data_IF_439369421349
#
_entry.id   IF_439369421349
#
_cell.length_a   1.000
_cell.length_b   1.000
_cell.length_c   1.000
_cell.angle_alpha   90.00
_cell.angle_beta   90.00
_cell.angle_gamma   90.00
#
_symmetry.space_group_name_H-M   'P 1'
#
loop_
_entity.id
_entity.type
_entity.pdbx_description
1 polymer ?
#
# COMPACT_ATOMS: atom_id res chain seq x y z
N UNK A 1 -3.57 0.93 10.13
CA UNK A 1 -3.27 2.52 9.10
C UNK A 1 -2.90 2.38 7.92
N UNK A 2 -2.18 3.29 7.32
CA UNK A 2 -1.46 3.67 5.72
C UNK A 2 -0.62 4.72 5.95
N UNK A 3 0.36 4.70 4.99
CA UNK A 3 1.28 5.85 4.70
C UNK A 3 0.40 5.87 3.30
N UNK A 4 0.37 6.85 2.52
CA UNK A 4 0.17 7.54 1.12
C UNK A 4 1.32 8.15 0.79
N UNK A 5 1.75 7.93 -1.08
CA UNK A 5 2.68 8.14 -1.56
C UNK A 5 1.80 9.23 -2.64
N UNK A 6 2.02 10.21 -2.70
CA UNK A 6 1.74 10.86 -3.61
C UNK A 6 2.85 11.70 -4.14
N UNK A 7 2.96 12.40 -6.02
CA UNK A 7 3.41 13.04 -6.43
C UNK A 7 2.10 14.60 -6.21
N UNK A 8 3.00 15.84 -6.71
CA UNK A 8 2.48 16.95 -6.57
C UNK A 8 3.19 17.51 -7.58
N UNK A 9 1.88 18.25 -8.31
CA UNK A 9 2.12 19.28 -10.01
C UNK A 9 2.78 20.61 -8.82
N UNK A 10 3.76 20.98 -9.18
CA UNK A 10 4.56 22.50 -8.80
C UNK A 10 3.95 24.03 -9.18
N UNK A 11 3.40 23.21 -10.74
CA UNK A 11 2.74 24.54 -11.66
C UNK A 11 1.66 24.10 -12.12
N UNK A 12 0.73 24.59 -12.90
CA UNK A 12 -0.10 24.76 -13.77
C UNK A 12 0.70 23.24 -14.70
N UNK A 13 0.70 22.25 -14.79
CA UNK A 13 0.76 21.45 -15.98
C UNK A 13 -0.52 21.01 -17.14
N UNK A 14 -0.10 20.45 -18.48
CA UNK A 14 -1.00 19.84 -19.22
C UNK A 14 0.16 18.80 -19.47
N UNK A 15 0.00 17.59 -19.59
CA UNK A 15 0.88 16.44 -19.70
C UNK A 15 -0.26 15.76 -21.34
N UNK A 16 0.44 15.48 -22.09
CA UNK A 16 -0.13 15.12 -23.59
C UNK A 16 0.43 13.49 -23.50
N UNK A 17 -0.35 12.72 -23.46
CA UNK A 17 0.10 10.50 -23.39
C UNK A 17 -0.48 10.55 -24.87
N UNK A 18 0.05 10.54 -25.80
CA UNK A 18 0.05 10.29 -27.21
C UNK A 18 -0.59 9.32 -27.53
N UNK A 19 -0.14 7.51 -27.09
CA UNK A 19 -0.73 6.51 -27.27
C UNK A 19 -2.38 6.69 -26.52
N UNK A 20 -2.63 7.14 -25.78
CA UNK A 20 -4.57 7.22 -25.75
C UNK A 20 -4.81 8.37 -26.39
N UNK A 21 -4.26 9.53 -26.76
CA UNK A 21 -4.68 10.84 -27.47
C UNK A 21 -5.33 11.42 -26.51
N UNK A 22 -4.82 11.21 -25.24
CA UNK A 22 -5.52 12.59 -24.31
C UNK A 22 -4.50 13.56 -23.81
N UNK A 23 -5.13 14.61 -23.48
CA UNK A 23 -4.13 15.25 -22.59
C UNK A 23 -4.74 15.52 -21.43
N UNK A 24 -4.18 15.60 -20.31
CA UNK A 24 -4.43 15.30 -18.88
C UNK A 24 -4.07 16.82 -18.68
N UNK A 25 -4.59 18.11 -17.52
CA UNK A 25 -4.25 18.71 -17.14
C UNK A 25 -4.54 18.91 -15.42
N UNK A 26 -3.20 19.33 -14.96
CA UNK A 26 -2.72 19.24 -13.08
C UNK A 26 -3.02 20.37 -13.17
N UNK A 27 -3.37 20.82 -11.78
CA UNK A 27 -3.41 22.55 -11.28
C UNK A 27 -1.99 22.53 -10.64
N UNK A 28 -1.75 23.74 -10.32
CA UNK A 28 -0.68 23.57 -9.00
C UNK A 28 -1.27 23.41 -7.99
N UNK A 29 -0.26 22.55 -7.23
CA UNK A 29 -0.49 21.67 -5.87
C UNK A 29 -1.64 20.50 -5.80
N UNK A 30 -1.68 20.56 -7.00
CA UNK A 30 -3.13 19.21 -6.98
C UNK A 30 -1.93 17.69 -7.08
N UNK A 31 -2.79 16.93 -6.26
CA UNK A 31 -1.26 15.35 -5.83
C UNK A 31 -2.28 14.10 -6.48
N UNK A 32 -1.20 13.57 -7.10
CA UNK A 32 -1.79 12.11 -7.89
C UNK A 32 -0.96 11.31 -6.29
N UNK A 33 -2.18 10.50 -5.83
CA UNK A 33 -1.77 9.55 -4.80
C UNK A 33 -1.02 8.22 -5.67
N UNK A 34 -0.17 8.20 -5.39
CA UNK A 34 0.77 6.67 -6.35
C UNK A 34 0.40 5.54 -5.84
N UNK A 35 0.94 5.91 -4.55
CA UNK A 35 0.93 4.49 -3.44
C UNK A 35 -0.38 4.59 -2.03
N UNK A 36 -0.37 2.97 -1.45
CA UNK A 36 -0.83 2.98 -0.11
C UNK A 36 0.23 1.59 0.08
N UNK A 37 1.02 2.36 1.67
CA UNK A 37 1.65 1.47 2.40
C UNK A 37 0.82 0.92 3.43
N UNK A 38 -0.32 -0.08 3.12
CA UNK A 38 -0.98 -0.72 4.30
C UNK A 38 -0.42 -1.44 5.89
N UNK A 39 -0.38 -0.69 7.24
CA UNK A 39 0.02 -1.36 8.18
C UNK A 39 -0.73 -2.32 8.47
N UNK A 40 -0.10 -3.56 9.25
CA UNK A 40 -1.18 -4.38 9.53
C UNK A 40 -0.72 -4.89 11.37
N UNK A 41 -1.96 -5.12 11.97
CA UNK A 41 -1.67 -5.68 13.40
C UNK A 41 -1.34 -7.42 13.35
N UNK A 42 -0.83 -7.75 14.32
CA UNK A 42 -1.08 -9.36 14.32
C UNK A 42 -2.62 -9.73 14.43
N UNK A 43 -3.24 -8.78 14.97
CA UNK A 43 -5.45 -9.80 14.67
C UNK A 43 -5.37 -10.06 13.49
N UNK A 44 -4.97 -8.42 12.83
CA UNK A 44 -5.46 -8.56 11.81
C UNK A 44 -4.92 -9.31 10.14
N UNK A 45 -3.70 -9.75 10.86
CA UNK A 45 -2.84 -10.78 9.80
C UNK A 45 -3.39 -12.22 10.47
N UNK A 46 -3.86 -12.29 11.49
CA UNK A 46 -4.63 -13.54 12.03
C UNK A 46 -5.83 -13.87 11.31
N UNK A 47 -6.72 -12.62 11.49
CA UNK A 47 -8.50 -13.05 10.24
C UNK A 47 -7.80 -12.76 9.41
N UNK A 48 -6.65 -12.35 8.25
CA UNK A 48 -6.66 -12.44 7.06
C UNK A 48 -6.30 -13.85 6.58
N UNK A 49 -5.85 -14.51 7.88
CA UNK A 49 -4.85 -16.25 7.36
C UNK A 49 -6.31 -16.63 7.29
N UNK A 50 -7.09 -16.42 8.54
CA UNK A 50 -8.18 -17.73 8.51
C UNK A 50 -9.13 -17.38 7.22
N UNK A 51 -9.60 -16.13 7.12
CA UNK A 51 -10.22 -16.26 6.17
C UNK A 51 -10.09 -16.49 4.47
N UNK A 52 -8.48 -16.70 4.66
CA UNK A 52 -8.10 -17.30 3.08
C UNK A 52 -8.25 -18.47 3.50
N UNK A 53 -8.06 -19.21 4.41
CA UNK A 53 -8.32 -21.08 4.58
C UNK A 53 -6.61 -21.46 5.13
N UNK A 54 -6.17 -20.68 6.08
CA UNK A 54 -4.42 -20.84 6.61
C UNK A 54 -4.78 -20.50 7.94
N UNK A 55 -3.71 -21.18 9.00
CA UNK A 55 -3.34 -21.13 10.34
C UNK A 55 -2.02 -20.41 10.30
N UNK A 56 -2.17 -19.75 11.55
CA UNK A 56 -0.26 -19.30 11.32
C UNK A 56 0.34 -20.57 12.57
N UNK A 57 1.66 -20.64 11.82
CA UNK A 57 1.94 -21.50 12.61
C UNK A 57 3.57 -20.60 13.73
N UNK A 58 3.36 -20.29 13.07
CA UNK A 58 4.83 -19.12 13.90
C UNK A 58 5.10 -17.37 13.55
N UNK A 59 5.28 -16.82 14.08
CA UNK A 59 5.57 -15.47 14.13
C UNK A 59 6.62 -14.88 14.81
N UNK A 60 7.75 -14.41 13.94
CA UNK A 60 9.15 -14.16 13.84
C UNK A 60 9.30 -12.73 13.84
N UNK A 61 9.34 -11.79 14.71
CA UNK A 61 9.63 -10.49 15.17
C UNK A 61 11.17 -10.27 15.38
N UNK A 62 11.73 -8.51 14.65
CA UNK A 62 12.92 -7.82 15.07
C UNK A 62 12.93 -7.90 16.60
N UNK A 63 13.97 -7.45 17.63
CA UNK A 63 14.10 -6.77 18.63
C UNK A 63 12.86 -5.71 18.86
N UNK A 64 13.20 -4.95 17.90
CA UNK A 64 12.37 -3.80 18.50
C UNK A 64 10.84 -4.16 17.82
N UNK A 65 10.43 -5.21 17.38
CA UNK A 65 9.18 -4.85 17.09
C UNK A 65 8.48 -4.24 15.98
N UNK A 66 8.84 -3.77 15.23
CA UNK A 66 8.39 -3.30 14.20
C UNK A 66 8.18 -3.64 12.60
N UNK A 67 8.73 -4.92 12.41
CA UNK A 67 8.47 -5.74 11.39
C UNK A 67 7.80 -7.52 12.29
N UNK A 68 7.12 -7.58 11.15
CA UNK A 68 6.73 -9.00 11.67
C UNK A 68 6.74 -10.21 10.38
N UNK A 69 6.92 -10.99 10.99
CA UNK A 69 7.06 -12.19 9.43
C UNK A 69 6.61 -13.31 9.77
N UNK A 70 4.62 -14.26 9.34
CA UNK A 70 4.60 -14.93 9.33
C UNK A 70 4.25 -16.02 8.97
N UNK A 71 4.47 -17.53 9.55
CA UNK A 71 4.91 -18.78 8.75
C UNK A 71 3.41 -19.12 8.84
N UNK A 72 2.67 -19.20 7.49
CA UNK A 72 1.13 -19.61 7.40
C UNK A 72 1.83 -20.85 6.87
N UNK A 73 0.36 -22.05 7.17
CA UNK A 73 0.27 -23.58 6.91
C UNK A 73 -1.30 -23.59 6.21
N UNK A 74 -2.02 -24.28 5.07
CA UNK A 74 -3.32 -24.53 5.11
C UNK A 74 -3.87 -25.02 6.29
N UNK A 75 -5.34 -25.05 6.32
CA UNK A 75 -5.88 -25.49 7.60
C UNK A 75 -5.89 -27.30 7.05
#
# INVERSE_FOLDING_TARGET
GRIEMHLISKIDQQVNIQRIHETISFKQNETIQTENSYKYTLRQISLLAEDSGFEIKENFTDKKKWYHLALFSPI
#
